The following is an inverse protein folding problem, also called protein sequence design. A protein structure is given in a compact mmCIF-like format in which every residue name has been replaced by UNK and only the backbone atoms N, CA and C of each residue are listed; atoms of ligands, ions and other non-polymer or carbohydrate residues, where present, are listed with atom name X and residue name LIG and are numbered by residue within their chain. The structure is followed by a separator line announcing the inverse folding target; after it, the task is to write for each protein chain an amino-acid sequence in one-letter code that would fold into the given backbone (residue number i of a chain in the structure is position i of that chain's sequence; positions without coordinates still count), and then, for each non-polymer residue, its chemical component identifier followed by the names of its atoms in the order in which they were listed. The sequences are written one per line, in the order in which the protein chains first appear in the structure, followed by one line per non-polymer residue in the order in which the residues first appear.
data_IF_048135367146
#
_entry.id   IF_048135367146
#
_cell.length_a   1.000
_cell.length_b   1.000
_cell.length_c   1.000
_cell.angle_alpha   90.00
_cell.angle_beta   90.00
_cell.angle_gamma   90.00
#
_symmetry.space_group_name_H-M   'P 1'
#
loop_
_entity.id
_entity.type
_entity.pdbx_description
1 polymer ?
#
# COMPACT_ATOMS: atom_id res chain seq x y z
N UNK A 1 -34.53 12.62 0.63
CA UNK A 1 -33.44 12.09 0.90
C UNK A 1 -32.55 10.83 0.45
N UNK A 2 -31.46 11.08 -0.84
CA UNK A 2 -30.92 9.70 -1.55
C UNK A 2 -29.57 9.58 -0.93
N UNK A 3 -29.84 8.09 -0.13
CA UNK A 3 -28.56 7.77 0.58
C UNK A 3 -27.36 7.77 -0.22
N UNK A 4 -26.22 7.84 0.16
CA UNK A 4 -25.16 7.93 -0.54
C UNK A 4 -24.48 6.09 -0.34
N UNK A 5 -25.03 5.68 -1.17
CA UNK A 5 -23.96 4.21 -0.89
C UNK A 5 -22.42 4.42 -1.26
N UNK A 6 -21.91 4.16 -0.22
CA UNK A 6 -20.71 3.84 0.28
C UNK A 6 -20.30 2.98 -0.90
N UNK A 7 -18.70 3.55 -1.57
CA UNK A 7 -18.28 2.30 -3.00
C UNK A 7 -18.20 1.37 -2.70
N UNK A 8 -18.59 0.38 -3.55
CA UNK A 8 -18.93 -0.95 -3.37
C UNK A 8 -17.94 -1.58 -2.91
N UNK A 9 -17.72 -2.53 -1.45
CA UNK A 9 -16.24 -3.22 -1.73
C UNK A 9 -16.49 -4.32 -2.37
N UNK A 10 -15.78 -4.45 -3.94
CA UNK A 10 -15.49 -5.34 -4.64
C UNK A 10 -15.00 -6.52 -4.11
N UNK A 11 -15.30 -8.09 -4.47
CA UNK A 11 -14.80 -9.31 -3.49
C UNK A 11 -13.96 -8.99 -3.85
N UNK A 12 -12.67 -8.89 -2.65
CA UNK A 12 -11.39 -9.27 -2.94
C UNK A 12 -11.43 -10.56 -2.94
N UNK A 13 -10.46 -11.33 -4.41
CA UNK A 13 -10.63 -12.71 -4.43
C UNK A 13 -9.36 -13.47 -3.52
N UNK A 14 -9.90 -14.64 -3.00
CA UNK A 14 -9.16 -15.59 -2.33
C UNK A 14 -7.63 -15.11 -2.57
N UNK A 15 -6.89 -14.78 -1.86
CA UNK A 15 -5.20 -14.76 -1.89
C UNK A 15 -4.89 -13.44 -3.02
N UNK A 16 -5.47 -12.50 -2.83
CA UNK A 16 -5.11 -11.15 -3.57
C UNK A 16 -3.68 -10.88 -4.03
N UNK A 17 -3.01 -10.42 -5.04
CA UNK A 17 -2.26 -9.80 -5.57
C UNK A 17 -2.38 -8.21 -5.19
N UNK A 18 -1.54 -8.11 -4.32
CA UNK A 18 -1.40 -6.82 -3.31
C UNK A 18 0.09 -6.48 -3.85
N UNK A 19 0.01 -4.95 -4.01
CA UNK A 19 1.08 -3.67 -4.26
C UNK A 19 0.70 -2.90 -3.45
N UNK A 20 2.21 -3.31 -2.26
CA UNK A 20 2.54 -2.36 -1.38
C UNK A 20 3.95 -0.97 -2.18
N UNK A 21 3.31 -0.19 -1.98
CA UNK A 21 3.60 1.36 -2.54
C UNK A 21 4.16 2.04 -1.41
N UNK A 22 5.41 2.90 -1.81
CA UNK A 22 6.03 4.40 -0.82
C UNK A 22 6.48 4.89 -1.59
N UNK A 23 6.45 5.60 -1.37
CA UNK A 23 7.59 7.06 -1.24
C UNK A 23 8.42 7.12 -0.21
N UNK A 24 10.13 7.94 -0.57
CA UNK A 24 10.71 8.28 0.12
C UNK A 24 11.00 6.91 1.41
N UNK A 25 11.73 6.32 1.40
CA UNK A 25 12.55 5.29 2.80
C UNK A 25 13.88 6.37 2.94
N UNK A 26 14.25 7.33 1.64
CA UNK A 26 15.32 8.13 2.10
C UNK A 26 16.76 7.36 2.05
N UNK A 27 18.00 7.78 2.52
CA UNK A 27 19.24 6.66 2.92
C UNK A 27 19.30 6.12 3.88
N UNK A 28 18.26 6.16 4.85
CA UNK A 28 18.36 6.14 6.29
C UNK A 28 17.32 5.18 6.61
N UNK A 29 16.72 4.08 5.83
CA UNK A 29 15.18 3.53 5.81
C UNK A 29 15.34 2.82 7.62
N UNK A 30 16.09 2.42 8.05
CA UNK A 30 16.33 1.83 9.65
C UNK A 30 15.37 2.95 10.28
N UNK A 31 15.74 4.34 10.05
CA UNK A 31 15.18 5.04 10.96
C UNK A 31 13.60 5.44 11.09
N UNK A 32 13.09 4.94 10.07
CA UNK A 32 11.47 4.79 9.36
C UNK A 32 10.91 3.61 10.52
N UNK A 33 10.76 3.96 11.87
CA UNK A 33 10.41 2.82 12.69
C UNK A 33 8.73 2.95 12.42
N UNK A 34 7.97 4.31 11.84
CA UNK A 34 6.98 4.35 11.27
C UNK A 34 6.66 2.97 9.81
N UNK A 35 7.35 3.51 9.44
CA UNK A 35 7.12 2.92 8.12
C UNK A 35 7.47 1.12 7.88
N UNK A 36 8.12 0.86 9.03
CA UNK A 36 8.48 -0.77 9.21
C UNK A 36 6.91 -1.17 10.04
N UNK A 37 6.54 -0.49 10.78
CA UNK A 37 5.23 -0.79 11.88
C UNK A 37 4.31 -0.63 10.53
N UNK A 38 4.33 0.61 9.81
CA UNK A 38 3.01 -0.23 8.87
C UNK A 38 3.06 -1.34 8.04
N UNK A 39 4.22 -1.30 7.34
CA UNK A 39 4.67 -2.39 6.72
C UNK A 39 3.81 -3.70 7.19
N UNK A 40 4.79 -4.17 8.52
CA UNK A 40 4.57 -4.76 9.75
C UNK A 40 3.21 -5.13 9.66
N UNK A 41 2.33 -4.13 10.19
CA UNK A 41 0.77 -4.19 10.10
C UNK A 41 0.16 -5.01 8.92
N UNK A 42 0.49 -4.15 8.28
CA UNK A 42 -0.18 -4.40 6.62
C UNK A 42 -0.19 -6.09 6.51
N UNK A 43 1.49 -6.26 6.46
CA UNK A 43 1.37 -7.96 6.16
C UNK A 43 0.95 -8.91 7.57
N UNK A 44 0.66 -8.66 8.70
CA UNK A 44 0.23 -9.16 9.79
C UNK A 44 -1.41 -9.06 10.06
N UNK A 45 -2.00 -8.09 9.72
CA UNK A 45 -3.62 -7.78 10.34
C UNK A 45 -4.19 -7.70 9.08
N UNK A 46 -3.78 -7.11 8.34
CA UNK A 46 -4.89 -7.00 7.07
C UNK A 46 -4.80 -8.06 5.62
N UNK A 47 -3.88 -8.64 5.38
CA UNK A 47 -3.56 -9.67 4.38
C UNK A 47 -3.60 -10.71 5.02
N UNK A 48 -4.71 -11.33 4.48
CA UNK A 48 -4.84 -13.09 4.04
C UNK A 48 -3.79 -13.53 4.20
N UNK A 49 -3.33 -14.59 5.08
CA UNK A 49 -2.34 -15.77 5.03
C UNK A 49 -2.40 -16.45 3.63
N UNK A 50 -1.39 -16.53 2.47
CA UNK A 50 -0.85 -16.74 1.55
C UNK A 50 -1.41 -15.61 0.52
N UNK A 51 -1.55 -14.45 0.71
CA UNK A 51 -1.70 -13.56 -0.44
C UNK A 51 -0.53 -13.52 -1.11
N UNK A 52 -0.30 -12.65 -1.90
CA UNK A 52 0.77 -12.75 -3.04
C UNK A 52 1.25 -11.19 -2.60
N UNK A 53 2.57 -10.92 -2.76
CA UNK A 53 3.13 -9.60 -2.31
C UNK A 53 3.60 -9.46 -3.77
N UNK A 54 3.45 -8.53 -4.75
CA UNK A 54 4.16 -8.21 -5.77
C UNK A 54 5.20 -7.27 -6.11
N UNK A 55 6.27 -8.18 -5.97
CA UNK A 55 7.37 -7.77 -5.83
C UNK A 55 7.98 -7.19 -7.32
N UNK A 56 8.93 -6.08 -7.22
CA UNK A 56 9.25 -5.11 -8.14
C UNK A 56 10.94 -4.79 -8.02
N UNK A 57 12.07 -5.26 -8.83
CA UNK A 57 13.00 -5.07 -8.59
C UNK A 57 13.16 -3.65 -8.77
N UNK A 58 13.96 -2.83 -7.61
CA UNK A 58 14.39 -1.53 -7.72
C UNK A 58 13.32 -0.63 -7.80
N UNK A 59 11.90 -1.22 -6.73
CA UNK A 59 11.23 -0.34 -6.19
C UNK A 59 11.44 -0.03 -4.58
N UNK A 60 10.77 1.13 -3.70
CA UNK A 60 11.25 1.42 -2.77
C UNK A 60 10.88 0.09 -1.86
N UNK A 61 9.59 -1.22 -1.80
CA UNK A 61 8.92 -1.64 -1.17
C UNK A 61 9.93 -3.17 -0.91
N UNK A 62 10.65 -3.26 -2.24
CA UNK A 62 11.08 -4.70 -2.85
C UNK A 62 11.72 -5.19 -1.70
N UNK A 63 12.98 -4.87 -1.34
CA UNK A 63 13.87 -5.60 -0.47
C UNK A 63 13.31 -5.95 0.80
N UNK A 64 12.21 -5.25 1.49
CA UNK A 64 11.85 -5.61 2.34
C UNK A 64 10.30 -7.03 2.48
N UNK A 65 9.59 -6.39 1.28
CA UNK A 65 8.75 -7.89 0.99
C UNK A 65 9.28 -9.24 1.05
N UNK A 66 10.16 -9.71 0.43
CA UNK A 66 10.66 -10.55 0.69
C UNK A 66 10.91 -11.54 1.77
N UNK A 67 11.20 -10.34 2.68
CA UNK A 67 11.20 -10.65 5.08
C UNK A 67 9.71 -11.29 5.26
N UNK A 68 8.93 -10.10 4.79
CA UNK A 68 7.38 -10.11 4.87
C UNK A 68 6.77 -11.26 4.76
N UNK A 69 6.67 -12.29 3.62
CA UNK A 69 6.51 -13.28 3.15
C UNK A 69 7.01 -14.50 3.95
N UNK A 70 8.01 -14.08 4.02
CA UNK A 70 8.66 -15.58 4.97
C UNK A 70 8.02 -15.27 6.81
N UNK A 71 8.13 -14.11 7.05
CA UNK A 71 7.54 -13.62 8.41
C UNK A 71 5.61 -13.82 8.71
N UNK A 72 5.26 -13.43 7.87
CA UNK A 72 3.74 -13.84 7.64
C UNK A 72 3.18 -14.47 6.61
N UNK A 73 3.69 -15.55 6.18
CA UNK A 73 3.48 -16.54 5.72
C UNK A 73 2.89 -15.74 3.91
N UNK A 74 3.26 -15.01 3.50
CA UNK A 74 2.33 -14.51 2.17
C UNK A 74 3.46 -15.28 1.11
N UNK A 75 3.19 -15.39 -0.44
CA UNK A 75 3.80 -15.40 -1.65
C UNK A 75 4.27 -14.17 -1.68
N UNK A 76 5.41 -14.19 -2.35
CA UNK A 76 6.01 -13.19 -3.07
C UNK A 76 5.84 -13.38 -4.80
N UNK A 77 5.43 -12.64 -5.29
CA UNK A 77 5.51 -12.55 -6.59
C UNK A 77 6.25 -11.76 -7.29
N UNK A 78 7.40 -11.76 -8.16
CA UNK A 78 8.20 -10.98 -8.71
C UNK A 78 7.65 -11.26 -10.33
N UNK A 79 7.81 -9.63 -10.66
CA UNK A 79 6.85 -9.43 -11.70
C UNK A 79 8.24 -9.02 -12.41
N UNK A 80 8.39 -8.88 -14.34
CA UNK A 80 9.23 -8.53 -14.86
C UNK A 80 9.38 -7.15 -14.75
N UNK A 81 10.34 -7.02 -14.81
CA UNK A 81 10.84 -5.35 -15.59
C UNK A 81 11.82 -4.53 -15.89
N UNK A 82 12.15 -6.05 -16.94
CA UNK A 82 13.05 -5.99 -18.14
C UNK A 82 11.91 -4.78 -19.07
N UNK A 83 12.45 -3.89 -19.87
CA UNK A 83 12.23 -2.50 -20.47
C UNK A 83 11.05 -1.48 -19.80
N UNK A 84 11.11 -1.50 -18.43
CA UNK A 84 10.30 -0.98 -17.63
C UNK A 84 11.46 -0.01 -16.78
N UNK A 85 11.00 1.40 -17.19
CA UNK A 85 11.91 2.39 -16.44
C UNK A 85 11.40 2.51 -15.28
N UNK A 86 12.47 2.56 -14.60
CA UNK A 86 12.52 2.81 -12.92
C UNK A 86 11.58 3.50 -12.20
N UNK A 87 11.34 4.51 -12.81
CA UNK A 87 9.78 5.03 -12.51
C UNK A 87 8.52 4.95 -12.74
N UNK A 88 8.36 3.62 -13.52
CA UNK A 88 7.08 3.12 -14.06
C UNK A 88 7.21 1.98 -13.26
N UNK A 89 8.36 1.41 -12.69
CA UNK A 89 7.92 0.02 -11.63
C UNK A 89 6.70 -0.41 -10.61
N UNK A 90 6.75 1.06 -10.00
CA UNK A 90 5.68 1.38 -8.82
C UNK A 90 4.33 1.01 -9.91
N UNK A 91 3.87 2.11 -10.92
CA UNK A 91 2.91 1.47 -12.15
C UNK A 91 3.14 0.30 -12.34
N UNK A 92 3.60 -0.55 -12.83
CA UNK A 92 3.58 -2.40 -13.06
C UNK A 92 3.17 -2.86 -11.94
N UNK A 93 3.60 -2.56 -10.90
CA UNK A 93 2.94 -3.05 -9.52
C UNK A 93 1.47 -2.78 -9.39
N UNK A 94 1.00 -1.71 -9.56
CA UNK A 94 -0.32 -1.09 -9.30
C UNK A 94 -0.93 -1.88 -10.12
N UNK A 95 -0.74 -1.48 -10.91
CA UNK A 95 -1.30 -2.15 -12.65
C UNK A 95 -1.76 -3.74 -12.47
N UNK A 96 -1.22 -4.81 -12.00
CA UNK A 96 -1.03 -6.06 -11.44
C UNK A 96 -1.47 -6.66 -10.10
N UNK A 97 -2.07 -5.24 -9.87
CA UNK A 97 -2.59 -5.97 -8.16
C UNK A 97 -4.30 -5.70 -8.14
N UNK A 98 -4.75 -6.85 -7.38
CA UNK A 98 -6.29 -6.67 -6.85
C UNK A 98 -6.33 -5.83 -5.76
N UNK A 99 -5.47 -5.72 -4.50
CA UNK A 99 -5.37 -4.80 -3.87
C UNK A 99 -4.14 -3.52 -3.66
N UNK A 100 -4.23 -2.33 -3.44
CA UNK A 100 -3.10 -1.23 -3.19
C UNK A 100 -3.30 -0.98 -1.94
N UNK A 101 -2.21 -1.27 -1.19
CA UNK A 101 -1.49 -1.10 0.41
C UNK A 101 -0.62 0.43 0.02
N UNK A 102 -1.22 1.95 0.16
CA UNK A 102 -0.02 2.80 0.50
C UNK A 102 0.50 3.10 1.81
N UNK A 103 1.78 2.49 1.84
CA UNK A 103 2.32 2.64 3.01
C UNK A 103 3.15 3.97 3.57
N UNK A 104 3.39 4.99 2.21
CA UNK A 104 3.74 6.52 2.59
C UNK A 104 4.08 7.02 1.39
N UNK A 105 2.68 8.56 1.15
CA UNK A 105 2.72 9.38 0.19
C UNK A 105 2.91 10.52 0.47
N UNK A 106 4.22 10.66 0.00
CA UNK A 106 4.83 12.65 0.19
C UNK A 106 3.70 13.09 -1.08
N UNK A 107 3.92 14.41 -0.07
CA UNK A 107 2.55 15.09 -1.48
C UNK A 107 3.20 16.09 -2.44
N UNK A 108 4.18 15.96 -3.19
CA UNK A 108 4.82 15.94 -4.52
C UNK A 108 5.40 14.61 -5.16
N UNK A 109 5.33 13.29 -4.57
CA UNK A 109 5.77 12.27 -4.94
C UNK A 109 5.44 11.70 -6.34
N UNK A 110 5.74 10.64 -6.91
CA UNK A 110 5.24 10.02 -7.72
C UNK A 110 4.12 8.88 -7.42
N UNK A 111 4.43 8.47 -6.50
CA UNK A 111 3.63 7.44 -5.46
C UNK A 111 2.07 8.26 -5.39
N UNK A 112 2.00 9.39 -5.28
CA UNK A 112 1.03 10.82 -5.07
C UNK A 112 0.02 10.45 -6.26
N UNK A 113 0.78 10.33 -7.61
CA UNK A 113 0.53 10.82 -8.37
C UNK A 113 -0.36 9.57 -9.61
N UNK A 114 0.13 8.57 -8.75
CA UNK A 114 0.00 7.10 -9.38
C UNK A 114 -1.33 6.86 -8.74
N UNK A 115 -1.29 6.80 -7.28
CA UNK A 115 -2.12 6.93 -6.32
C UNK A 115 -3.80 7.62 -6.69
N UNK A 116 -3.53 8.61 -7.27
CA UNK A 116 -4.40 10.18 -7.26
C UNK A 116 -4.84 9.05 -8.79
N UNK A 117 -4.27 8.77 -9.73
CA UNK A 117 -4.47 8.32 -11.46
C UNK A 117 -5.40 7.02 -11.11
N UNK A 118 -4.73 6.35 -9.74
CA UNK A 118 -5.97 4.90 -9.68
C UNK A 118 -7.40 5.30 -8.91
N UNK A 119 -7.10 6.48 -8.08
CA UNK A 119 -8.49 6.92 -7.66
C UNK A 119 -9.11 7.73 -8.42
N UNK A 120 -8.69 8.09 -9.10
CA UNK A 120 -9.27 8.97 -10.00
C UNK A 120 -10.07 7.72 -11.45
N UNK A 121 -9.78 6.65 -11.54
CA UNK A 121 -10.33 5.60 -12.70
C UNK A 121 -11.81 5.29 -11.86
N UNK A 122 -12.73 4.54 -12.68
CA UNK A 122 -14.44 4.32 -12.47
C UNK A 122 -14.06 3.27 -11.58
N UNK A 123 -15.38 3.22 -10.46
CA UNK A 123 -15.05 2.72 -9.01
C UNK A 123 -14.95 1.07 -9.49
N UNK A 124 -16.27 0.63 -10.76
CA UNK A 124 -15.69 -0.90 -11.42
C UNK A 124 -14.43 -1.46 -11.53
N UNK A 125 -13.79 -0.70 -11.39
CA UNK A 125 -12.21 -0.91 -12.60
C UNK A 125 -11.20 -0.44 -11.41
N UNK A 126 -11.56 0.06 -10.26
CA UNK A 126 -10.82 0.63 -9.24
C UNK A 126 -10.10 -1.02 -8.14
N UNK A 127 -9.42 -1.12 -8.21
CA UNK A 127 -9.03 -2.10 -7.19
C UNK A 127 -8.72 -1.13 -5.61
N UNK A 128 -9.26 -2.05 -4.42
CA UNK A 128 -9.00 -1.13 -3.00
C UNK A 128 -8.00 -0.92 -2.81
N UNK A 129 -7.69 0.69 -2.92
CA UNK A 129 -6.69 1.29 -2.09
C UNK A 129 -6.46 1.55 -0.41
N UNK A 130 -5.99 1.03 0.29
CA UNK A 130 -5.66 1.53 1.48
C UNK A 130 -4.70 1.87 1.84
N UNK A 131 -4.75 3.01 2.89
CA UNK A 131 -3.53 4.01 3.48
C UNK A 131 -3.07 3.66 4.58
N UNK A 132 -1.83 3.49 4.60
CA UNK A 132 -0.99 3.14 6.20
C UNK A 132 -1.98 4.53 7.09
N UNK A 133 -1.25 6.37 6.16
CA UNK A 133 -1.76 7.25 7.16
C UNK A 133 -1.41 8.01 5.93
N UNK A 134 -2.34 8.86 5.47
CA UNK A 134 -2.56 10.47 5.17
C UNK A 134 -3.64 11.02 4.82
N UNK A 135 -4.18 11.85 6.03
CA UNK A 135 -5.54 12.65 6.03
C UNK A 135 -5.54 13.81 5.06
N UNK A 136 -4.76 13.42 3.97
CA UNK A 136 -4.62 14.85 2.88
C UNK A 136 -4.89 13.97 1.41
N UNK A 137 -5.15 12.71 1.57
CA UNK A 137 -5.33 11.65 0.34
C UNK A 137 -6.44 11.20 0.13
N UNK A 138 -7.38 10.88 1.25
CA UNK A 138 -8.39 10.19 1.71
C UNK A 138 -9.54 10.61 2.02
N UNK A 139 -10.31 10.10 1.73
CA UNK A 139 -11.28 10.15 2.60
C UNK A 139 -11.44 9.90 3.80
N UNK A 140 -12.33 10.64 5.37
CA UNK A 140 -11.97 9.95 6.41
C UNK A 140 -12.27 8.21 6.24
N UNK A 141 -13.73 8.11 5.79
CA UNK A 141 -13.37 6.87 5.35
C UNK A 141 -12.98 5.94 5.13
N UNK A 142 -11.79 5.84 4.15
CA UNK A 142 -10.56 5.40 4.05
C UNK A 142 -9.78 4.83 4.92
N UNK A 143 -9.46 6.09 5.92
CA UNK A 143 -8.60 6.06 7.04
C UNK A 143 -9.34 5.24 8.04
N UNK A 144 -10.44 5.67 8.25
CA UNK A 144 -10.98 4.79 9.24
C UNK A 144 -11.33 2.71 9.15
N UNK A 145 -10.86 3.05 8.03
CA UNK A 145 -10.78 1.86 7.35
C UNK A 145 -9.56 0.73 7.89
N UNK A 146 -8.27 1.70 7.81
CA UNK A 146 -7.27 1.12 8.39
C UNK A 146 -7.66 1.04 9.75
N UNK A 147 -7.97 2.04 10.48
CA UNK A 147 -8.53 1.39 12.33
C UNK A 147 -9.54 0.27 12.34
N UNK A 148 -10.55 0.26 11.73
CA UNK A 148 -11.87 -0.78 11.70
C UNK A 148 -11.19 -2.48 11.64
N UNK A 149 -10.31 -2.25 10.58
CA UNK A 149 -9.72 -3.48 10.41
C UNK A 149 -8.41 -3.99 11.39
N UNK A 150 -8.59 -3.18 12.83
CA UNK A 150 -7.52 -3.44 13.92
C UNK A 150 -6.42 -3.39 13.83
N UNK A 151 -5.80 -2.22 12.87
CA UNK A 151 -4.72 -1.88 12.01
C UNK A 151 -4.88 -0.55 13.14
N UNK A 152 -3.44 -0.66 14.32
CA UNK A 152 -3.20 0.84 14.88
C UNK A 152 -2.60 2.11 13.99
N UNK A 153 -3.15 2.52 14.36
CA UNK A 153 -3.40 4.53 13.61
C UNK A 153 -1.66 4.46 14.19
N UNK A 154 -0.76 5.36 13.35
CA UNK A 154 0.61 5.70 13.47
C UNK A 154 0.31 7.15 13.04
N UNK A 155 1.39 8.49 14.13
CA UNK A 155 0.75 9.75 14.14
C UNK A 155 2.30 9.68 13.91
N UNK A 156 2.63 10.67 12.56
CA UNK A 156 4.02 10.90 12.12
C UNK A 156 4.35 12.15 12.67
N UNK A 157 3.22 12.87 13.34
CA UNK A 157 3.72 13.69 14.38
C UNK A 157 4.33 13.74 15.84
N UNK A 158 4.06 12.61 16.52
CA UNK A 158 4.42 12.54 17.58
C UNK A 158 6.46 11.82 17.42
N UNK A 159 7.13 13.31 17.14
CA UNK A 159 8.56 13.08 17.03
C UNK A 159 8.55 13.25 18.70
N UNK A 160 8.87 12.59 19.14
CA UNK A 160 9.39 12.52 20.90
C UNK A 160 11.09 12.32 20.24
N UNK A 161 11.65 13.59 20.11
CA UNK A 161 13.04 13.69 20.14
C UNK A 161 13.36 13.21 21.71
N UNK A 162 14.34 12.76 22.11
CA UNK A 162 15.77 12.99 23.45
C UNK A 162 16.04 14.22 22.85
#
# INVERSE_FOLDING_TARGET
MPGSSLPHDSPVPPFPRVALVSSHLGRWPHRRTDWFAALSTACNQLLAVGSRLLFVAGTTTAPYLARCGKLFGHRVETLDSTGVSREDRDQLSVSNADVIIALAVGNRSRTRSLIQRVLEAPPESRPPVWFAHSTSLVSREIAEKWTTQGARPFDPSTRRWP
#
